data_IF_302665154432
#
_entry.id   IF_302665154432
#
_cell.length_a   1.000
_cell.length_b   1.000
_cell.length_c   1.000
_cell.angle_alpha   90.00
_cell.angle_beta   90.00
_cell.angle_gamma   90.00
#
_symmetry.space_group_name_H-M   'P 1'
#
loop_
_entity.id
_entity.type
_entity.pdbx_description
1 polymer ?
#
# COMPACT_ATOMS: atom_id res chain seq x y z
N UNK A 1 6.12 -15.91 -3.69
CA UNK A 1 7.41 -16.31 -3.95
C UNK A 1 8.51 -17.09 -2.89
N UNK A 2 9.38 -17.89 -3.40
CA UNK A 2 9.80 -18.85 -2.64
C UNK A 2 11.29 -17.98 -2.08
N UNK A 3 11.38 -19.03 -0.47
CA UNK A 3 12.49 -18.47 -0.41
C UNK A 3 14.03 -18.39 -1.59
N UNK A 4 14.95 -17.95 -1.22
CA UNK A 4 15.55 -17.45 -2.58
C UNK A 4 15.95 -16.74 -3.58
N UNK A 5 14.73 -16.34 -3.94
CA UNK A 5 14.13 -15.69 -4.89
C UNK A 5 13.54 -14.10 -4.19
N UNK A 6 13.79 -13.06 -5.25
CA UNK A 6 13.46 -11.75 -4.63
C UNK A 6 12.27 -11.63 -4.82
N UNK A 7 11.86 -10.43 -4.23
CA UNK A 7 10.77 -10.00 -4.49
C UNK A 7 10.86 -9.15 -5.90
N UNK A 8 9.78 -9.52 -6.70
CA UNK A 8 10.20 -8.35 -7.75
C UNK A 8 9.16 -7.20 -7.66
N UNK A 9 9.99 -6.15 -8.36
CA UNK A 9 9.78 -4.45 -8.08
C UNK A 9 9.94 -3.84 -9.60
N UNK A 10 8.74 -3.74 -10.63
CA UNK A 10 8.52 -3.50 -12.10
C UNK A 10 8.26 -2.24 -11.83
N UNK A 11 9.23 -1.67 -12.57
CA UNK A 11 9.41 -0.32 -13.32
C UNK A 11 8.78 0.36 -14.63
N UNK A 12 8.39 1.24 -14.55
CA UNK A 12 7.83 1.51 -16.20
C UNK A 12 8.49 2.95 -16.14
N UNK A 13 9.95 3.52 -17.18
CA UNK A 13 10.25 4.44 -17.58
C UNK A 13 9.37 5.08 -17.88
N UNK A 14 9.69 6.83 -18.57
CA UNK A 14 8.75 7.58 -19.22
C UNK A 14 9.69 7.16 -20.33
N UNK A 15 8.55 7.36 -22.07
CA UNK A 15 8.90 6.81 -22.90
C UNK A 15 9.28 5.93 -23.12
N UNK A 16 9.38 4.65 -22.18
CA UNK A 16 9.24 3.32 -22.65
C UNK A 16 7.93 2.57 -22.40
N UNK A 17 7.84 1.48 -22.85
CA UNK A 17 6.39 0.81 -23.02
C UNK A 17 6.48 -0.27 -22.67
N UNK A 18 7.50 -0.69 -22.27
CA UNK A 18 7.63 -2.10 -21.55
C UNK A 18 8.20 -1.94 -19.92
N UNK A 19 8.22 -2.67 -18.86
CA UNK A 19 8.52 -2.63 -17.69
C UNK A 19 9.67 -4.03 -17.33
N UNK A 20 10.68 -2.93 -16.62
CA UNK A 20 11.66 -3.94 -16.09
C UNK A 20 12.00 -4.26 -14.34
N UNK A 21 12.46 -4.94 -14.16
CA UNK A 21 12.67 -5.58 -12.73
C UNK A 21 13.62 -4.57 -12.72
N UNK A 22 13.49 -4.11 -11.23
CA UNK A 22 13.56 -3.06 -10.83
C UNK A 22 14.62 -3.36 -9.25
N UNK A 23 14.31 -4.53 -8.57
CA UNK A 23 14.42 -5.35 -7.12
C UNK A 23 15.28 -5.04 -6.56
N UNK A 24 16.92 -5.35 -7.28
CA UNK A 24 17.97 -4.97 -6.78
C UNK A 24 18.51 -3.33 -6.69
N UNK A 25 18.15 -2.53 -7.47
CA UNK A 25 18.37 -1.33 -8.15
C UNK A 25 17.73 -0.36 -6.91
N UNK A 26 16.24 -0.88 -6.59
CA UNK A 26 15.98 -0.16 -5.72
C UNK A 26 15.80 -0.68 -4.41
N UNK A 27 16.67 -1.71 -3.62
CA UNK A 27 16.93 -1.85 -2.72
C UNK A 27 15.99 -3.26 -2.11
N UNK A 28 14.92 -3.69 -2.63
CA UNK A 28 14.03 -4.56 -2.70
C UNK A 28 14.61 -5.96 -2.13
N UNK A 29 15.49 -6.65 -3.10
CA UNK A 29 15.98 -7.66 -3.61
C UNK A 29 16.88 -8.26 -2.72
N UNK A 30 18.17 -8.09 -2.61
CA UNK A 30 18.84 -8.67 -1.34
C UNK A 30 18.56 -9.03 0.08
N UNK A 31 17.45 -8.48 0.86
CA UNK A 31 16.66 -8.21 1.90
C UNK A 31 15.86 -9.09 1.78
N UNK A 32 14.83 -9.31 0.86
CA UNK A 32 13.32 -9.88 0.45
C UNK A 32 13.69 -11.45 -0.07
N UNK A 33 14.69 -11.57 -0.63
CA UNK A 33 15.02 -13.19 -1.10
C UNK A 33 15.38 -13.95 0.08
N UNK A 34 15.59 -13.19 2.00
CA UNK A 34 15.77 -14.46 2.55
C UNK A 34 14.86 -15.00 3.14
N UNK A 35 13.18 -14.41 2.60
CA UNK A 35 11.89 -15.23 3.19
C UNK A 35 11.36 -15.25 2.44
N UNK A 36 10.18 -16.43 2.58
CA UNK A 36 9.34 -17.10 1.82
C UNK A 36 8.07 -16.13 1.73
N UNK A 37 7.62 -15.26 0.74
CA UNK A 37 6.68 -14.33 0.86
C UNK A 37 5.29 -14.98 0.40
N UNK A 38 4.19 -14.45 0.97
CA UNK A 38 2.94 -14.43 0.42
C UNK A 38 2.18 -13.66 0.25
N UNK A 39 1.97 -12.55 1.26
CA UNK A 39 1.45 -11.18 1.04
C UNK A 39 2.62 -10.01 0.89
N UNK A 40 2.04 -9.36 0.16
CA UNK A 40 2.64 -8.05 -0.43
C UNK A 40 1.47 -6.90 -0.58
N UNK A 41 1.96 -5.55 -0.52
CA UNK A 41 1.39 -4.44 -0.51
C UNK A 41 2.16 -3.09 -0.56
N UNK A 42 1.47 -2.38 -1.90
CA UNK A 42 2.37 -0.94 -1.32
C UNK A 42 1.29 -0.01 -0.44
N UNK A 43 1.95 0.94 0.63
CA UNK A 43 0.92 1.43 1.50
C UNK A 43 2.37 2.94 2.03
N UNK A 44 1.89 4.29 1.99
CA UNK A 44 2.36 5.34 2.62
C UNK A 44 1.87 5.02 4.19
N UNK A 45 3.02 4.83 4.64
CA UNK A 45 2.58 4.56 6.47
C UNK A 45 2.80 5.88 7.30
N UNK A 46 3.92 6.97 6.46
CA UNK A 46 4.62 8.22 7.37
C UNK A 46 3.96 9.54 6.72
N UNK A 47 2.73 8.85 5.75
CA UNK A 47 2.02 9.95 5.25
C UNK A 47 2.83 10.94 4.05
N UNK A 48 4.34 10.75 3.69
CA UNK A 48 5.22 11.75 3.11
C UNK A 48 4.77 11.61 1.54
N UNK A 49 3.78 10.69 1.62
CA UNK A 49 3.35 10.99 -0.24
C UNK A 49 4.06 9.89 -0.63
N UNK A 50 4.90 8.85 -0.17
CA UNK A 50 5.29 8.14 -1.13
C UNK A 50 5.08 6.38 -0.77
N UNK A 51 4.83 5.64 -1.62
CA UNK A 51 4.45 4.24 -1.17
C UNK A 51 5.66 3.53 -0.94
N UNK A 52 5.31 2.65 0.68
CA UNK A 52 6.52 2.10 1.27
C UNK A 52 5.85 0.68 0.75
N UNK A 53 6.59 -0.17 0.40
CA UNK A 53 6.22 -1.68 0.51
C UNK A 53 6.23 -2.42 1.51
N UNK A 54 5.21 -3.45 2.01
CA UNK A 54 5.49 -3.79 3.35
C UNK A 54 5.16 -5.66 2.54
N UNK A 55 5.35 -6.60 3.13
CA UNK A 55 5.72 -7.79 3.02
C UNK A 55 5.09 -8.73 4.26
N UNK A 56 4.41 -9.77 4.03
CA UNK A 56 4.38 -10.94 5.29
C UNK A 56 4.94 -11.97 4.62
N UNK A 57 5.57 -12.64 5.72
CA UNK A 57 6.63 -13.73 4.83
C UNK A 57 6.07 -15.10 5.88
N UNK A 58 6.85 -16.16 5.68
CA UNK A 58 6.56 -17.48 6.77
C UNK A 58 6.43 -18.75 5.76
N UNK A 59 7.40 -19.50 6.05
CA UNK A 59 7.78 -20.94 4.87
C UNK A 59 5.87 -22.20 5.12
N UNK A 60 6.37 -22.86 4.45
CA UNK A 60 5.55 -23.67 3.89
C UNK A 60 5.98 -25.26 4.93
N UNK A 61 6.81 -25.88 4.93
CA UNK A 61 7.15 -26.59 5.75
C UNK A 61 7.96 -26.26 6.76
N UNK A 62 7.58 -26.72 7.84
CA UNK A 62 7.84 -26.66 9.47
C UNK A 62 8.65 -26.95 10.15
N UNK A 63 9.48 -28.25 9.19
CA UNK A 63 10.40 -28.93 9.25
C UNK A 63 12.19 -28.17 8.38
N UNK A 64 11.79 -27.19 8.10
CA UNK A 64 12.96 -26.96 6.88
C UNK A 64 14.06 -26.47 7.50
N UNK A 65 14.79 -26.15 8.48
CA UNK A 65 15.32 -25.83 9.24
C UNK A 65 16.64 -27.06 9.18
N UNK A 66 15.56 -28.36 9.13
CA UNK A 66 16.40 -29.75 9.04
C UNK A 66 17.21 -29.81 7.54
N UNK A 67 17.05 -29.33 6.74
CA UNK A 67 17.62 -29.39 5.05
C UNK A 67 18.05 -27.99 4.91
N UNK A 68 17.48 -27.18 5.87
CA UNK A 68 18.14 -25.67 5.22
C UNK A 68 18.12 -24.59 6.31
N UNK A 69 18.96 -24.58 7.15
CA UNK A 69 19.57 -24.34 8.42
C UNK A 69 19.51 -22.63 8.85
N UNK A 70 19.36 -21.98 7.40
CA UNK A 70 19.36 -20.61 7.50
C UNK A 70 17.90 -20.54 7.34
N UNK A 71 16.46 -21.52 6.96
CA UNK A 71 15.48 -20.99 6.64
C UNK A 71 14.94 -21.66 8.15
N UNK A 72 13.66 -20.42 8.75
CA UNK A 72 12.69 -20.86 9.52
C UNK A 72 11.07 -21.10 9.18
N UNK A 73 10.65 -22.07 10.06
CA UNK A 73 8.91 -21.95 9.25
C UNK A 73 8.41 -20.76 10.01
N UNK A 74 8.85 -20.12 10.89
CA UNK A 74 8.26 -18.70 11.01
C UNK A 74 9.39 -17.85 10.60
N UNK A 75 9.00 -16.67 10.16
CA UNK A 75 9.90 -15.45 9.38
C UNK A 75 9.49 -14.48 9.57
N UNK A 76 10.50 -13.12 9.62
CA UNK A 76 10.11 -11.90 10.03
C UNK A 76 9.14 -11.48 8.93
N UNK A 77 8.27 -10.45 8.73
CA UNK A 77 7.56 -9.72 8.08
C UNK A 77 9.22 -8.30 7.65
N UNK A 78 8.55 -8.24 6.33
CA UNK A 78 9.67 -6.87 6.30
C UNK A 78 8.97 -5.54 5.47
N UNK A 79 9.50 -4.52 5.91
CA UNK A 79 8.63 -3.13 5.61
C UNK A 79 9.87 -2.63 5.33
N UNK A 80 10.14 -2.21 3.73
CA UNK A 80 10.48 -0.95 3.12
C UNK A 80 10.26 0.05 3.04
N UNK A 81 10.63 0.74 3.81
CA UNK A 81 10.49 2.15 3.62
C UNK A 81 10.97 2.74 2.14
N UNK A 82 10.31 3.26 1.90
CA UNK A 82 10.27 4.28 0.29
C UNK A 82 10.97 5.80 1.05
N UNK A 83 12.88 5.46 1.28
CA UNK A 83 13.24 7.15 1.28
C UNK A 83 13.47 8.17 0.12
N UNK A 84 12.98 7.92 -0.96
CA UNK A 84 13.45 8.47 -2.03
C UNK A 84 14.44 8.71 -2.82
N UNK A 85 14.41 9.20 -4.28
CA UNK A 85 15.12 9.40 -4.99
C UNK A 85 16.67 9.86 -4.43
N UNK A 86 16.49 10.41 -3.40
CA UNK A 86 18.02 11.07 -2.76
C UNK A 86 18.67 9.82 -2.13
N UNK A 87 18.18 8.97 -1.64
CA UNK A 87 19.27 7.82 -1.23
C UNK A 87 19.66 6.34 -1.85
N UNK A 88 20.38 6.33 -1.17
CA UNK A 88 21.48 5.68 -1.70
C UNK A 88 20.71 4.37 -2.84
N UNK A 89 19.46 3.70 -2.30
CA UNK A 89 18.68 3.03 -2.97
C UNK A 89 17.17 3.64 -2.54
N UNK A 90 16.24 3.75 -2.96
CA UNK A 90 14.79 3.99 -2.66
C UNK A 90 14.24 3.53 -1.57
N UNK A 91 14.66 2.23 -1.60
CA UNK A 91 13.61 1.00 -0.45
C UNK A 91 14.99 1.04 0.16
N UNK A 92 14.14 1.31 2.07
CA UNK A 92 15.37 0.83 2.51
C UNK A 92 14.83 -0.27 3.34
N UNK A 93 15.21 -0.98 4.45
CA UNK A 93 14.70 -2.31 5.03
C UNK A 93 14.58 -1.68 6.61
N UNK A 94 13.33 -1.36 7.10
CA UNK A 94 13.05 -1.35 8.43
C UNK A 94 13.49 -2.65 9.48
N UNK A 95 13.86 -2.39 10.50
CA UNK A 95 14.11 -3.13 11.76
C UNK A 95 12.80 -3.53 12.16
N UNK A 96 11.99 -2.17 12.00
CA UNK A 96 10.94 -2.45 12.72
C UNK A 96 10.13 -3.90 13.38
N UNK A 97 10.12 -4.47 11.84
CA UNK A 97 9.38 -5.77 11.79
C UNK A 97 10.16 -7.14 11.46
N UNK A 98 11.69 -7.18 12.04
CA UNK A 98 12.85 -8.02 12.05
C UNK A 98 12.57 -8.87 13.11
N UNK A 99 12.24 -8.81 14.29
CA UNK A 99 12.46 -9.26 15.93
C UNK A 99 11.15 -10.37 15.84
N UNK A 100 9.89 -9.57 15.52
CA UNK A 100 8.97 -10.57 15.47
C UNK A 100 8.83 -11.70 13.98
N UNK A 101 8.50 -13.09 14.02
CA UNK A 101 8.82 -14.24 13.37
C UNK A 101 7.07 -14.56 13.37
N UNK A 102 6.56 -14.60 11.95
CA UNK A 102 5.07 -15.24 11.92
C UNK A 102 4.68 -16.05 10.98
N UNK A 103 3.82 -16.66 10.97
CA UNK A 103 3.83 -17.23 9.69
C UNK A 103 2.45 -16.89 8.99
N UNK A 104 2.75 -15.90 8.08
CA UNK A 104 2.05 -15.18 7.78
C UNK A 104 1.34 -15.60 6.00
N UNK A 105 0.30 -15.19 5.88
CA UNK A 105 -0.41 -15.41 4.30
C UNK A 105 -0.78 -13.97 3.66
N UNK A 106 -2.08 -13.27 4.14
CA UNK A 106 -2.83 -12.79 3.99
C UNK A 106 -1.73 -11.23 4.81
N UNK A 107 -2.21 -9.97 3.60
CA UNK A 107 -1.98 -8.84 4.41
C UNK A 107 -3.30 -7.84 4.23
N UNK A 108 -3.74 -6.93 4.79
CA UNK A 108 -4.60 -6.04 4.19
C UNK A 108 -4.34 -4.58 4.89
N UNK A 109 -4.54 -3.24 4.28
CA UNK A 109 -4.34 -2.11 4.75
C UNK A 109 -5.84 -1.55 5.03
N UNK A 110 -5.98 -0.57 5.94
CA UNK A 110 -6.78 0.37 6.22
C UNK A 110 -6.41 1.15 7.51
N UNK A 111 -7.09 2.14 7.30
CA UNK A 111 -6.87 3.31 8.66
C UNK A 111 -8.04 3.23 9.53
N UNK A 112 -7.95 2.24 10.56
CA UNK A 112 -9.21 1.36 11.64
C UNK A 112 -9.26 2.33 12.64
N UNK A 113 -8.33 3.20 13.31
CA UNK A 113 -8.67 4.45 14.06
C UNK A 113 -9.16 5.31 13.50
N UNK A 114 -9.08 6.22 12.31
CA UNK A 114 -9.56 7.15 11.52
C UNK A 114 -8.77 8.53 11.58
N UNK A 115 -7.36 7.57 12.12
CA UNK A 115 -6.41 9.11 12.68
C UNK A 115 -6.06 9.54 11.27
N UNK A 116 -5.56 8.84 10.07
CA UNK A 116 -5.39 8.98 8.67
C UNK A 116 -4.12 7.70 8.53
N UNK A 117 -3.41 7.56 9.48
CA UNK A 117 -2.06 6.55 9.35
C UNK A 117 -2.31 5.31 8.98
N UNK A 118 -1.97 4.26 8.14
CA UNK A 118 -2.61 3.10 7.94
C UNK A 118 -2.12 1.85 8.51
N UNK A 119 -2.77 0.98 8.70
CA UNK A 119 -2.69 -0.28 10.21
C UNK A 119 -2.60 -1.13 8.61
N UNK A 120 -1.91 -2.11 9.59
CA UNK A 120 -2.30 -3.65 8.60
C UNK A 120 -2.60 -4.75 9.61
N UNK A 121 -3.70 -5.28 8.96
CA UNK A 121 -4.37 -6.54 9.32
C UNK A 121 -3.78 -7.92 8.60
N UNK A 122 -2.95 -9.34 9.32
CA UNK A 122 -2.12 -9.92 8.84
C UNK A 122 -2.69 -11.10 9.16
N UNK A 123 -2.77 -12.18 8.20
CA UNK A 123 -3.38 -13.24 8.40
C UNK A 123 -1.71 -14.66 9.14
N UNK A 124 -2.39 -15.24 9.97
CA UNK A 124 -1.42 -16.43 10.00
C UNK A 124 -2.30 -18.09 9.75
N UNK A 125 -1.27 -18.89 9.81
CA UNK A 125 -1.87 -20.17 9.67
C UNK A 125 -1.71 -20.65 10.83
N UNK A 126 -2.54 -21.50 11.17
CA UNK A 126 -3.42 -22.00 12.31
C UNK A 126 -2.96 -21.08 13.41
N UNK A 127 -2.77 -19.83 13.58
CA UNK A 127 -2.88 -18.72 14.66
C UNK A 127 -3.93 -17.40 14.49
N UNK A 128 -4.31 -16.69 15.35
CA UNK A 128 -4.92 -15.25 15.15
C UNK A 128 -4.47 -14.61 13.84
N UNK A 129 -5.71 -13.91 14.07
CA UNK A 129 -5.16 -12.55 12.93
C UNK A 129 -4.49 -11.59 14.28
N UNK A 130 -3.32 -11.31 13.28
CA UNK A 130 -2.39 -9.75 13.98
C UNK A 130 -3.78 -8.43 13.72
N UNK A 131 -3.44 -7.79 14.66
CA UNK A 131 -4.07 -6.02 14.06
C UNK A 131 -2.78 -5.17 14.34
N UNK A 132 -2.04 -4.47 13.45
CA UNK A 132 -1.23 -3.92 13.28
C UNK A 132 -1.67 -1.91 13.71
N UNK A 133 -1.65 -1.56 14.89
CA UNK A 133 -2.05 -0.51 14.48
C UNK A 133 -0.90 1.05 14.53
N UNK A 134 -0.73 1.26 13.61
CA UNK A 134 0.16 2.45 12.93
C UNK A 134 -0.08 3.91 14.16
N UNK A 135 1.62 3.78 14.63
CA UNK A 135 1.58 5.04 16.00
C UNK A 135 2.58 6.10 15.32
N UNK A 136 3.06 6.30 13.97
CA UNK A 136 4.07 7.27 13.31
C UNK A 136 3.91 8.14 13.89
N UNK A 137 5.08 8.60 14.67
CA UNK A 137 4.74 10.14 15.31
C UNK A 137 5.24 11.09 14.38
N UNK A 138 4.21 11.92 14.39
CA UNK A 138 4.37 13.36 13.00
C UNK A 138 3.98 12.70 11.59
N UNK A 139 2.86 12.10 11.67
CA UNK A 139 3.11 11.49 10.12
C UNK A 139 1.83 12.92 9.53
N UNK A 140 2.62 13.47 8.28
CA UNK A 140 1.90 14.60 7.80
C UNK A 140 0.77 14.85 7.53
N UNK A 141 0.02 15.66 7.08
CA UNK A 141 -0.91 16.35 6.31
C UNK A 141 -1.60 15.01 5.25
N UNK A 142 -2.77 14.33 5.16
CA UNK A 142 -3.35 13.77 4.47
C UNK A 142 -5.38 14.33 4.27
N UNK A 143 -5.63 13.14 3.24
CA UNK A 143 -6.76 13.32 2.90
C UNK A 143 -7.08 12.00 2.22
N UNK A 144 -8.39 11.68 3.01
CA UNK A 144 -9.27 10.59 3.10
C UNK A 144 -10.09 11.02 2.01
N UNK A 145 -10.32 10.06 1.21
CA UNK A 145 -11.87 9.72 0.23
C UNK A 145 -11.94 8.23 0.14
N UNK A 146 -13.67 9.18 -0.15
CA UNK A 146 -14.57 7.53 -0.24
C UNK A 146 -15.60 8.02 -1.22
N UNK A 147 -15.16 7.41 -2.35
CA UNK A 147 -15.83 6.99 -3.53
C UNK A 147 -17.70 6.61 -3.37
N UNK A 148 -18.16 7.22 -4.03
CA UNK A 148 -20.08 6.48 -3.98
C UNK A 148 -20.78 6.75 -5.41
N UNK A 149 -20.98 5.99 -5.71
CA UNK A 149 -21.94 6.07 -7.13
C UNK A 149 -23.01 4.92 -6.39
N UNK A 150 -23.92 5.88 -6.34
CA UNK A 150 -24.93 5.22 -5.65
C UNK A 150 -26.50 4.46 -6.76
N UNK A 151 -25.82 5.41 -7.90
CA UNK A 151 -26.78 4.90 -9.28
C UNK A 151 -26.65 3.60 -10.02
N UNK A 152 -25.46 2.67 -9.23
CA UNK A 152 -24.67 1.71 -10.12
C UNK A 152 -24.84 0.59 -8.85
N UNK A 153 -24.57 -0.75 -9.80
CA UNK A 153 -24.33 -2.14 -8.44
C UNK A 153 -22.59 -1.90 -8.30
N UNK A 154 -22.01 -1.15 -9.20
CA UNK A 154 -20.58 -0.91 -8.39
C UNK A 154 -20.47 0.44 -7.51
N UNK A 155 -20.89 0.11 -6.49
CA UNK A 155 -21.45 1.86 -5.31
C UNK A 155 -19.93 2.24 -5.05
N UNK A 156 -18.83 1.79 -4.84
CA UNK A 156 -17.60 2.19 -4.10
C UNK A 156 -16.86 2.16 -5.19
N UNK A 157 -17.46 2.72 -6.18
CA UNK A 157 -16.81 2.90 -7.75
C UNK A 157 -14.98 1.97 -7.85
N UNK A 158 -15.50 1.09 -8.12
CA UNK A 158 -13.84 0.07 -8.06
C UNK A 158 -13.57 -0.22 -9.24
N UNK A 159 -12.35 0.84 -9.56
CA UNK A 159 -11.96 1.08 -11.03
C UNK A 159 -11.65 2.38 -11.52
N UNK A 160 -12.05 2.99 -10.38
CA UNK A 160 -12.13 4.47 -10.93
C UNK A 160 -10.71 5.13 -10.60
N UNK A 161 -10.56 6.00 -10.94
CA UNK A 161 -9.10 6.43 -10.93
C UNK A 161 -8.94 7.97 -10.20
N UNK A 162 -8.70 8.29 -8.69
CA UNK A 162 -8.51 9.87 -8.07
C UNK A 162 -6.83 10.02 -8.36
N UNK A 163 -6.75 11.76 -9.05
CA UNK A 163 -5.40 12.28 -9.49
C UNK A 163 -5.94 13.43 -8.60
N UNK A 164 -4.29 13.76 -7.72
CA UNK A 164 -4.76 14.86 -6.65
C UNK A 164 -3.30 15.64 -7.31
N UNK A 165 -3.68 16.90 -7.35
CA UNK A 165 -2.82 17.94 -7.36
C UNK A 165 -2.48 18.55 -6.62
N UNK A 166 -0.72 18.83 -6.27
CA UNK A 166 -0.93 19.84 -4.88
C UNK A 166 0.21 20.85 -4.85
N UNK A 167 0.66 21.53 -3.78
CA UNK A 167 1.93 22.53 -4.17
C UNK A 167 3.25 21.55 -4.40
N UNK A 168 3.16 20.51 -3.46
CA UNK A 168 4.41 19.27 -3.91
C UNK A 168 4.71 18.78 -5.03
N UNK A 169 3.08 17.78 -4.93
CA UNK A 169 3.36 16.74 -6.39
C UNK A 169 2.32 16.37 -6.63
N UNK A 170 2.12 15.60 -7.83
CA UNK A 170 1.40 14.58 -8.10
C UNK A 170 0.94 13.42 -7.83
N UNK A 171 -0.62 12.90 -7.23
CA UNK A 171 -0.58 11.74 -6.98
C UNK A 171 -1.75 11.07 -7.40
N UNK A 172 -1.49 10.05 -7.95
CA UNK A 172 -2.91 8.99 -8.47
C UNK A 172 -2.56 7.25 -7.61
N UNK A 173 -4.14 7.66 -7.36
CA UNK A 173 -4.41 6.25 -6.56
C UNK A 173 -5.34 5.70 -7.64
N UNK A 174 -5.73 4.49 -7.79
CA UNK A 174 -6.82 3.53 -8.58
C UNK A 174 -7.44 3.04 -7.31
N UNK A 175 -9.36 3.06 -6.99
CA UNK A 175 -10.03 2.27 -6.79
C UNK A 175 -9.84 1.21 -6.90
N UNK A 176 -8.93 0.24 -6.37
CA UNK A 176 -9.01 -0.76 -6.16
C UNK A 176 -8.34 -1.91 -4.60
N UNK A 177 -9.33 -2.69 -4.13
CA UNK A 177 -9.22 -2.32 -2.64
C UNK A 177 -8.99 -4.19 -2.68
N UNK A 178 -8.67 -5.16 -4.38
CA UNK A 178 -8.16 -6.30 -4.12
C UNK A 178 -6.73 -6.46 -4.31
N UNK A 179 -5.98 -6.15 -2.97
CA UNK A 179 -4.64 -6.71 -2.52
C UNK A 179 -4.35 -7.91 -2.08
N UNK A 180 -2.71 -8.58 -2.19
CA UNK A 180 -2.57 -9.63 -1.53
C UNK A 180 -3.24 -10.64 -2.13
N UNK A 181 -2.45 -11.90 -1.52
CA UNK A 181 -2.78 -13.25 -1.43
C UNK A 181 -4.03 -13.54 -0.08
N UNK A 182 -5.53 -13.88 -0.94
CA UNK A 182 -6.79 -14.17 0.19
C UNK A 182 -6.87 -13.13 1.74
N UNK A 183 -6.80 -11.77 0.54
CA UNK A 183 -6.96 -10.54 1.25
C UNK A 183 -7.38 -9.43 0.53
N UNK A 184 -8.56 -8.15 1.33
CA UNK A 184 -8.68 -7.66 0.81
C UNK A 184 -8.48 -5.86 1.73
N UNK A 185 -7.57 -5.40 1.07
CA UNK A 185 -7.76 -3.71 1.64
C UNK A 185 -8.84 -2.74 1.77
N UNK A 186 -9.23 -1.90 2.63
CA UNK A 186 -9.89 -1.21 3.01
C UNK A 186 -10.21 -0.51 0.88
N UNK A 187 -11.56 0.04 0.95
CA UNK A 187 -11.77 1.35 -0.22
C UNK A 187 -11.51 2.28 -0.20
N UNK A 188 -10.87 2.81 1.37
CA UNK A 188 -10.45 4.03 1.74
C UNK A 188 -9.73 4.48 0.86
N UNK A 189 -9.28 5.35 0.32
CA UNK A 189 -7.92 5.78 -0.25
C UNK A 189 -8.12 7.42 0.73
N UNK A 190 -6.24 6.95 1.03
CA UNK A 190 -5.25 7.81 1.72
C UNK A 190 -4.66 8.54 1.07
N UNK A 191 -4.27 9.52 0.62
CA UNK A 191 -2.91 10.21 0.27
C UNK A 191 -2.50 11.16 1.42
N UNK A 192 -0.53 10.44 1.89
CA UNK A 192 -0.16 11.55 2.38
C UNK A 192 0.08 12.73 1.83
N UNK A 193 0.31 13.84 2.70
CA UNK A 193 0.26 15.01 1.76
C UNK A 193 1.67 15.85 2.00
N UNK A 194 2.23 15.26 3.76
CA UNK A 194 3.30 15.45 3.61
C UNK A 194 3.43 16.83 4.57
N UNK A 195 4.07 17.74 4.31
CA UNK A 195 3.70 19.47 4.18
C UNK A 195 2.48 20.24 3.74
N UNK A 196 2.11 19.35 2.92
CA UNK A 196 0.83 20.57 1.67
C UNK A 196 -0.16 20.26 2.72
N UNK A 197 -0.62 21.93 3.00
CA UNK A 197 -1.51 22.18 3.89
C UNK A 197 -2.98 22.23 3.13
N UNK A 198 -2.97 22.33 1.91
CA UNK A 198 -4.04 22.31 0.63
C UNK A 198 -3.99 22.03 -0.68
N UNK A 199 -5.02 21.36 -1.06
CA UNK A 199 -5.32 20.70 -2.62
C UNK A 199 -5.69 21.91 -3.34
N UNK A 200 -4.47 21.79 -4.52
CA UNK A 200 -5.01 22.18 -6.16
C UNK A 200 -5.89 21.40 -6.88
N UNK A 201 -6.03 20.22 -6.98
CA UNK A 201 -7.11 19.92 -7.97
C UNK A 201 -7.37 18.34 -7.42
N UNK A 202 -8.77 17.89 -7.32
CA UNK A 202 -8.70 16.64 -7.25
C UNK A 202 -9.84 16.26 -8.46
N UNK A 203 -9.36 15.51 -9.14
CA UNK A 203 -10.27 15.04 -10.37
C UNK A 203 -10.33 13.48 -10.14
N UNK A 204 -11.73 12.88 -10.15
CA UNK A 204 -12.35 11.25 -10.26
C UNK A 204 -12.57 11.22 -11.57
N UNK A 205 -11.43 10.10 -12.01
CA UNK A 205 -11.95 9.82 -13.45
C UNK A 205 -13.18 8.18 -12.97
N UNK A 206 -14.20 8.10 -12.98
CA UNK A 206 -15.17 7.31 -12.60
C UNK A 206 -14.81 5.88 -13.85
N UNK A 207 -15.55 4.60 -13.51
CA UNK A 207 -15.23 3.39 -13.74
C UNK A 207 -16.14 3.24 -15.61
N UNK A 208 -17.12 4.33 -15.83
CA UNK A 208 -17.68 4.58 -16.78
C UNK A 208 -17.03 5.37 -17.82
N UNK A 209 -15.52 5.88 -17.22
CA UNK A 209 -15.17 6.88 -17.86
C UNK A 209 -15.19 8.04 -17.83
N UNK A 210 -16.39 8.98 -16.81
CA UNK A 210 -16.65 10.33 -17.10
C UNK A 210 -15.86 10.61 -15.69
N UNK A 211 -15.64 12.01 -15.67
CA UNK A 211 -14.62 12.71 -15.08
C UNK A 211 -15.80 13.91 -14.38
N UNK A 212 -14.56 14.26 -13.22
CA UNK A 212 -15.53 15.07 -12.20
C UNK A 212 -14.51 15.75 -11.21
N UNK A 213 -14.20 17.27 -11.58
CA UNK A 213 -13.92 17.53 -10.43
C UNK A 213 -14.33 18.21 -9.34
N UNK A 214 -13.75 17.49 -8.27
CA UNK A 214 -13.82 18.43 -6.72
C UNK A 214 -12.88 19.24 -5.74
N UNK A 215 -13.61 20.39 -5.57
CA UNK A 215 -13.02 21.54 -5.29
C UNK A 215 -13.54 21.27 -3.46
N UNK A 216 -12.43 22.11 -3.05
CA UNK A 216 -12.54 22.54 -1.35
C UNK A 216 -13.07 21.22 -0.31
N UNK A 217 -12.08 20.38 -0.77
CA UNK A 217 -11.80 18.92 -0.17
C UNK A 217 -10.88 19.31 1.19
N UNK A 218 -11.39 18.78 2.09
CA UNK A 218 -10.57 19.01 3.51
C UNK A 218 -9.93 17.78 3.82
N UNK A 219 -8.35 18.83 4.20
CA UNK A 219 -7.27 17.69 4.53
C UNK A 219 -7.65 17.14 6.05
N UNK A 220 -7.19 16.06 6.64
CA UNK A 220 -7.02 15.62 7.84
C UNK A 220 -7.98 15.16 8.12
N UNK A 221 -8.80 14.50 7.27
CA UNK A 221 -10.18 13.88 7.25
C UNK A 221 -10.32 13.07 6.61
N UNK A 222 -11.69 12.38 6.41
CA UNK A 222 -12.65 11.60 5.22
C UNK A 222 -13.43 12.74 4.49
N UNK A 223 -13.51 12.24 3.35
CA UNK A 223 -14.16 13.20 2.49
C UNK A 223 -15.22 12.39 1.15
N UNK A 224 -16.10 12.33 1.42
CA UNK A 224 -17.50 11.52 0.56
C UNK A 224 -17.17 11.92 -0.89
N UNK A 225 -16.72 11.35 -1.74
CA UNK A 225 -16.96 11.87 -3.59
C UNK A 225 -18.18 11.22 -3.83
N UNK A 226 -19.12 12.06 -4.33
CA UNK A 226 -20.23 11.11 -4.60
C UNK A 226 -20.16 11.60 -6.48
N UNK A 227 -20.75 10.40 -6.94
CA UNK A 227 -20.83 10.78 -8.57
C UNK A 227 -22.64 11.23 -8.97
N UNK A 228 -22.94 12.73 -9.34
CA UNK A 228 -24.12 12.86 -9.32
C UNK A 228 -25.26 12.16 -10.28
N UNK A 229 -26.33 11.70 -9.60
CA UNK A 229 -27.45 10.91 -10.48
C UNK A 229 -27.76 11.75 -11.85
N UNK A 230 -27.81 10.70 -13.08
CA UNK A 230 -27.93 11.23 -14.10
C UNK A 230 -29.62 11.56 -14.20
N UNK A 231 -29.69 13.11 -14.59
CA UNK A 231 -30.86 13.24 -14.59
C UNK A 231 -31.61 13.11 -15.65
N UNK A 232 -32.64 11.86 -15.56
CA UNK A 232 -33.15 11.54 -16.67
C UNK A 232 -34.21 12.52 -17.06
#
# INVERSE_FOLDING_TARGET
>A
NFANEMTSVYQRFAGDESFSDQSSILGVGADSRKSLTFGVLFADFDLDGREDLFQVNGHVESDINRVQASQSYEQPAQLFWNCGESCDSQFILSPLFLQEKWIGRGVAVSDLDKDGDLDLIVTQVSRKALVLINQTLKAGHWVGLLLADDNVKNKEAIGAKVQINTNLRSYLKLQMPTKGYLSQSSSRLVFGLEKDESLKEVVVTWPDGSQQQFNQLKIDQYNTLKKPSKKL
#
